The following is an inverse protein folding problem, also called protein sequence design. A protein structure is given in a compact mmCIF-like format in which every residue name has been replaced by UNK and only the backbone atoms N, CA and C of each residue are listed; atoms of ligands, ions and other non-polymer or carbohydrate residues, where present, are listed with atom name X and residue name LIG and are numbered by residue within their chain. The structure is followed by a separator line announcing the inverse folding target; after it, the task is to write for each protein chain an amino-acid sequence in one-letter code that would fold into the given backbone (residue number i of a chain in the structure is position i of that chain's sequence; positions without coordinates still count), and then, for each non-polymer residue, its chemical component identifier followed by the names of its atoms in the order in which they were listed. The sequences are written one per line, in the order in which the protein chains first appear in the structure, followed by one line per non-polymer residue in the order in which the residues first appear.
data_IF_998795263081
#
_entry.id   IF_998795263081
#
_cell.length_a   1.000
_cell.length_b   1.000
_cell.length_c   1.000
_cell.angle_alpha   90.00
_cell.angle_beta   90.00
_cell.angle_gamma   90.00
#
_symmetry.space_group_name_H-M   'P 1'
#
loop_
_entity.id
_entity.type
_entity.pdbx_description
1 polymer ?
#
# COMPACT_ATOMS: atom_id res chain seq x y z
N UNK A 1 20.33 -20.01 14.08
CA UNK A 1 19.01 -20.60 14.16
C UNK A 1 17.73 -19.73 14.31
N UNK A 2 16.94 -19.02 13.55
CA UNK A 2 15.74 -18.60 13.75
C UNK A 2 14.48 -18.44 14.52
N UNK A 3 13.93 -17.55 15.10
CA UNK A 3 12.66 -18.18 16.34
C UNK A 3 11.62 -17.25 15.21
N UNK A 4 12.19 -16.40 13.95
CA UNK A 4 10.62 -15.76 13.10
C UNK A 4 11.25 -16.91 12.09
N UNK A 5 9.88 -17.17 11.49
CA UNK A 5 9.75 -18.43 10.51
C UNK A 5 9.69 -17.35 9.07
N UNK A 6 8.38 -16.77 8.87
CA UNK A 6 8.81 -15.91 8.01
C UNK A 6 7.65 -14.46 8.17
N UNK A 7 7.79 -13.93 7.06
CA UNK A 7 6.92 -12.49 7.87
C UNK A 7 5.90 -13.02 7.01
N UNK A 8 4.54 -13.54 7.32
CA UNK A 8 3.42 -13.76 7.09
C UNK A 8 2.26 -12.63 6.67
N UNK A 9 2.18 -11.41 7.33
CA UNK A 9 1.20 -10.10 6.51
C UNK A 9 2.06 -8.91 6.60
N UNK A 10 1.73 -8.03 5.86
CA UNK A 10 2.10 -6.43 6.10
C UNK A 10 0.77 -5.89 6.27
N UNK A 11 0.78 -5.64 7.64
CA UNK A 11 -1.30 -4.83 8.10
C UNK A 11 -1.13 -3.04 7.79
N UNK A 12 -1.60 -2.76 7.06
CA UNK A 12 -1.91 -1.31 6.76
C UNK A 12 -2.99 -0.72 7.54
N UNK A 13 -3.05 0.20 8.51
CA UNK A 13 -4.30 0.31 9.40
C UNK A 13 -5.33 1.18 8.56
N UNK A 14 -6.55 1.04 8.77
CA UNK A 14 -7.34 2.76 7.75
C UNK A 14 -8.87 2.28 8.56
N UNK A 15 -9.22 3.36 8.16
CA UNK A 15 -11.19 3.22 8.43
C UNK A 15 -12.09 2.47 7.87
N UNK A 16 -11.62 2.30 6.94
CA UNK A 16 -12.42 1.43 5.97
C UNK A 16 -11.76 0.78 5.53
N UNK A 17 -11.83 -0.76 5.50
CA UNK A 17 -10.73 -2.16 5.12
C UNK A 17 -11.28 -2.48 3.86
N UNK A 18 -12.68 -2.55 3.36
CA UNK A 18 -12.94 -2.85 2.43
C UNK A 18 -12.95 -1.90 1.04
N UNK A 19 -13.01 -0.89 1.60
CA UNK A 19 -12.68 0.30 0.72
C UNK A 19 -10.99 0.19 0.19
N UNK A 20 -10.32 0.32 0.96
CA UNK A 20 -8.43 0.46 0.90
C UNK A 20 -8.28 -0.86 0.26
N UNK A 21 -9.02 -2.47 1.12
CA UNK A 21 -8.63 -3.50 -0.09
C UNK A 21 -9.29 -3.52 -1.54
N UNK A 22 -9.97 -2.59 -2.11
CA UNK A 22 -10.93 -2.64 -3.00
C UNK A 22 -9.66 -1.64 -4.13
N UNK A 23 -8.90 -0.96 -3.81
CA UNK A 23 -7.90 -0.47 -4.40
C UNK A 23 -6.60 -1.39 -4.68
N UNK A 24 -6.36 -1.80 -3.44
CA UNK A 24 -4.91 -2.30 -3.30
C UNK A 24 -5.24 -3.84 -4.38
N UNK A 25 -6.19 -4.18 -4.73
CA UNK A 25 -6.58 -5.56 -5.28
C UNK A 25 -6.94 -5.71 -6.54
N UNK A 26 -6.81 -4.00 -7.24
CA UNK A 26 -6.91 -3.55 -8.46
C UNK A 26 -5.50 -3.03 -8.33
N UNK A 27 -5.16 -2.59 -7.83
CA UNK A 27 -3.56 -1.99 -7.96
C UNK A 27 -2.85 -3.38 -8.02
N UNK A 28 -2.46 -4.45 -7.49
CA UNK A 28 -1.91 -5.63 -7.37
C UNK A 28 -2.54 -6.50 -8.64
N UNK A 29 -3.67 -6.73 -8.65
CA UNK A 29 -4.49 -8.24 -9.42
C UNK A 29 -4.25 -9.22 -7.99
N UNK A 30 -3.76 -8.89 -6.87
CA UNK A 30 -4.28 -10.14 -5.52
C UNK A 30 -5.54 -10.10 -5.50
N UNK A 31 -5.70 -11.31 -4.69
CA UNK A 31 -7.14 -11.26 -4.40
C UNK A 31 -7.45 -11.77 -3.02
N UNK A 32 -8.80 -11.55 -2.51
CA UNK A 32 -9.21 -11.84 -1.08
C UNK A 32 -8.90 -13.01 -0.71
N UNK A 33 -8.15 -13.27 0.40
CA UNK A 33 -7.72 -14.54 1.06
C UNK A 33 -8.64 -14.80 1.81
N UNK A 34 -9.24 -13.56 3.27
CA UNK A 34 -10.12 -13.49 4.06
C UNK A 34 -10.85 -12.56 4.33
N UNK A 35 -11.78 -12.13 4.34
CA UNK A 35 -12.30 -10.70 4.73
C UNK A 35 -13.68 -10.98 5.68
N UNK A 36 -13.41 -9.55 6.54
CA UNK A 36 -15.10 -9.42 7.36
C UNK A 36 -14.67 -8.15 7.79
N UNK A 37 -15.74 -7.62 8.23
CA UNK A 37 -16.14 -5.75 8.18
C UNK A 37 -15.03 -5.40 9.40
N UNK A 38 -14.00 -5.79 9.47
CA UNK A 38 -12.69 -5.23 10.72
C UNK A 38 -11.44 -5.38 9.76
N UNK A 39 -11.08 -6.51 8.94
CA UNK A 39 -10.06 -6.91 8.35
C UNK A 39 -10.10 -7.44 7.00
N UNK A 40 -9.40 -7.16 6.12
CA UNK A 40 -9.58 -7.86 4.97
C UNK A 40 -8.00 -8.15 4.34
N UNK A 41 -7.59 -9.46 4.00
CA UNK A 41 -6.11 -9.99 3.81
C UNK A 41 -6.53 -10.52 2.05
N UNK A 42 -5.66 -9.78 1.43
CA UNK A 42 -5.24 -9.68 -0.21
C UNK A 42 -3.58 -10.78 -0.49
N UNK A 43 -3.92 -11.49 -1.35
CA UNK A 43 -2.49 -12.48 -1.41
C UNK A 43 -2.67 -12.83 -2.54
N UNK A 44 -1.33 -13.24 -3.35
CA UNK A 44 -1.00 -13.81 -4.82
C UNK A 44 -0.44 -15.51 -4.51
N UNK A 45 -0.79 -15.97 -3.34
CA UNK A 45 -0.15 -17.45 -3.20
C UNK A 45 1.10 -17.25 -2.80
N UNK A 46 2.00 -16.40 -2.10
CA UNK A 46 3.27 -16.47 -1.37
C UNK A 46 3.09 -15.66 -0.41
N UNK A 47 3.88 -15.51 0.43
CA UNK A 47 3.92 -14.37 1.74
C UNK A 47 5.23 -13.59 1.41
N UNK A 48 4.82 -12.15 1.36
CA UNK A 48 4.06 -11.96 2.83
C UNK A 48 2.19 -11.31 2.25
N UNK A 49 1.57 -11.59 2.81
CA UNK A 49 -0.03 -11.15 2.09
C UNK A 49 -0.53 -10.03 2.91
N UNK A 50 -0.58 -9.07 2.08
CA UNK A 50 -1.35 -7.66 2.73
C UNK A 50 -2.54 -7.40 3.11
N UNK A 51 -3.00 -7.08 4.49
CA UNK A 51 -4.23 -6.75 5.09
C UNK A 51 -4.53 -5.46 5.17
N UNK A 52 -5.96 -4.89 5.58
CA UNK A 52 -5.59 -3.17 5.87
C UNK A 52 -6.95 -3.66 7.03
N UNK A 53 -6.87 -3.15 7.80
CA UNK A 53 -7.16 -3.05 9.10
C UNK A 53 -7.77 -2.22 9.56
N UNK A 54 -9.36 -2.07 10.48
CA UNK A 54 -9.92 -1.02 11.04
C UNK A 54 -9.70 -0.53 11.94
N UNK A 55 -9.33 0.64 12.56
CA UNK A 55 -8.71 1.09 12.98
C UNK A 55 -9.97 2.04 13.68
N UNK A 56 -10.22 2.23 15.47
CA UNK A 56 -11.28 2.91 15.25
C UNK A 56 -10.45 4.65 15.58
N UNK A 57 -10.96 5.52 15.07
CA UNK A 57 -10.45 7.16 15.42
C UNK A 57 -9.27 7.12 14.13
N UNK A 58 -8.70 6.33 13.60
CA UNK A 58 -7.89 5.91 12.50
C UNK A 58 -7.74 7.38 12.21
N UNK A 59 -6.29 7.75 11.84
CA UNK A 59 -5.75 8.96 11.62
C UNK A 59 -4.57 8.54 10.85
N UNK A 60 -4.54 9.78 9.26
CA UNK A 60 -3.66 8.90 8.39
C UNK A 60 -2.36 9.09 8.56
N UNK A 61 -0.98 8.88 8.07
CA UNK A 61 -0.06 9.57 8.18
C UNK A 61 0.04 10.82 7.32
N UNK A 62 0.97 11.44 7.84
CA UNK A 62 1.35 12.85 7.36
C UNK A 62 2.51 12.91 6.57
N UNK A 63 2.41 13.29 4.87
CA UNK A 63 3.51 13.17 4.42
C UNK A 63 3.71 14.82 3.86
N UNK A 64 5.08 15.04 3.91
CA UNK A 64 5.73 14.33 4.71
C UNK A 64 5.95 14.65 5.68
N UNK A 65 6.65 13.85 6.57
CA UNK A 65 6.62 13.78 8.36
C UNK A 65 7.58 12.58 9.00
N UNK A 66 7.58 13.61 9.96
CA UNK A 66 8.85 12.71 10.98
C UNK A 66 7.95 11.27 11.83
N UNK A 67 6.56 11.47 11.36
CA UNK A 67 5.89 10.47 12.12
C UNK A 67 5.55 9.00 11.17
N UNK A 68 5.78 9.51 9.85
CA UNK A 68 5.93 7.75 9.43
C UNK A 68 7.00 6.70 9.36
N UNK A 69 6.88 5.72 9.87
CA UNK A 69 7.88 5.08 10.48
C UNK A 69 8.22 4.40 8.96
N UNK A 70 6.98 3.44 8.04
CA UNK A 70 7.47 2.61 7.55
C UNK A 70 6.54 2.99 5.89
N UNK A 71 7.18 2.21 4.82
CA UNK A 71 6.32 2.48 3.46
C UNK A 71 6.18 1.50 2.91
N UNK A 72 5.51 0.93 1.84
CA UNK A 72 6.02 -0.33 1.05
C UNK A 72 6.29 0.82 -0.22
N UNK A 73 7.28 -0.27 -0.95
CA UNK A 73 7.81 0.03 -2.35
C UNK A 73 7.39 -1.26 -3.23
N UNK A 74 6.63 -0.87 -4.59
CA UNK A 74 6.39 -1.39 -5.84
C UNK A 74 7.27 -1.42 -6.87
N UNK A 75 7.43 -2.40 -7.43
CA UNK A 75 8.37 -2.37 -8.64
C UNK A 75 7.25 -2.21 -9.75
N UNK A 76 7.24 -1.10 -10.87
CA UNK A 76 6.90 -1.48 -11.78
C UNK A 76 7.44 -1.39 -13.51
N UNK A 77 6.66 -1.50 -14.39
CA UNK A 77 7.13 -1.38 -15.61
C UNK A 77 7.16 -0.49 -16.36
N UNK A 78 6.29 0.45 -16.21
CA UNK A 78 6.45 1.80 -16.83
C UNK A 78 5.44 2.82 -15.70
N UNK A 79 6.93 3.27 -15.29
CA UNK A 79 5.87 4.33 -13.72
C UNK A 79 5.21 5.70 -14.51
N UNK A 80 5.08 6.12 -15.43
CA UNK A 80 4.15 7.26 -16.06
C UNK A 80 2.67 6.35 -16.33
N UNK A 81 2.88 4.89 -16.67
CA UNK A 81 1.48 4.47 -16.61
C UNK A 81 0.91 3.67 -15.39
N UNK A 82 2.03 3.40 -14.25
CA UNK A 82 1.78 3.10 -13.38
C UNK A 82 1.43 4.43 -12.77
N UNK A 83 1.62 5.71 -12.40
CA UNK A 83 1.00 6.49 -11.81
C UNK A 83 -0.02 7.05 -12.27
N UNK A 84 -0.99 7.02 -13.40
CA UNK A 84 -1.80 7.40 -13.97
C UNK A 84 -2.91 6.37 -13.67
N UNK A 85 -2.34 5.28 -13.80
CA UNK A 85 -3.65 4.00 -13.49
C UNK A 85 -3.62 4.18 -11.79
N UNK A 86 -2.27 4.20 -11.11
CA UNK A 86 -3.04 4.25 -9.65
C UNK A 86 -3.98 5.25 -9.04
N UNK A 87 -3.82 6.75 -9.84
CA UNK A 87 -4.53 8.30 -9.60
C UNK A 87 -5.77 7.70 -10.27
N UNK A 88 -5.91 6.83 -10.98
CA UNK A 88 -7.55 6.75 -11.25
C UNK A 88 -7.76 5.56 -10.45
N UNK A 89 -7.12 4.88 -9.74
CA UNK A 89 -8.03 3.93 -8.10
C UNK A 89 -8.14 4.59 -7.43
N UNK A 90 -7.67 5.76 -7.02
CA UNK A 90 -7.55 6.95 -5.99
C UNK A 90 -6.57 6.92 -5.09
N UNK A 91 -5.48 6.38 -5.85
CA UNK A 91 -4.09 7.45 -5.31
C UNK A 91 -3.81 8.86 -5.24
N UNK A 92 -3.09 9.30 -4.29
CA UNK A 92 -2.85 10.94 -4.71
C UNK A 92 -1.28 10.62 -5.01
N UNK A 93 -0.84 12.10 -5.31
CA UNK A 93 0.50 12.60 -5.99
C UNK A 93 1.45 13.56 -4.97
N UNK A 94 1.42 13.60 -3.96
CA UNK A 94 2.35 14.83 -2.79
C UNK A 94 3.08 15.31 -3.72
N UNK A 95 3.11 17.04 -3.19
CA UNK A 95 4.26 17.56 -4.30
C UNK A 95 5.69 17.01 -3.73
N UNK A 96 5.77 17.03 -2.88
CA UNK A 96 6.95 16.20 -1.94
C UNK A 96 7.73 15.09 -3.04
N UNK A 97 8.57 14.76 -3.28
CA UNK A 97 8.86 13.83 -4.03
C UNK A 97 10.55 13.96 -3.65
N UNK A 98 11.19 13.26 -2.89
CA UNK A 98 12.27 13.17 -2.98
C UNK A 98 13.55 12.30 -3.69
N UNK A 99 12.74 11.34 -4.30
CA UNK A 99 13.07 10.45 -5.14
C UNK A 99 14.07 11.07 -6.25
N UNK A 100 13.43 12.20 -6.46
CA UNK A 100 13.78 12.65 -7.86
C UNK A 100 13.95 12.17 -9.47
N UNK A 101 14.40 11.55 -9.95
CA UNK A 101 14.04 10.70 -11.26
C UNK A 101 13.99 9.09 -10.99
N UNK A 102 14.66 8.67 -9.24
CA UNK A 102 14.86 7.01 -9.17
C UNK A 102 13.14 6.52 -8.45
N UNK A 103 12.03 7.39 -7.90
CA UNK A 103 11.09 6.88 -7.31
C UNK A 103 10.13 7.77 -7.41
N UNK A 104 9.55 7.21 -7.37
CA UNK A 104 7.85 8.35 -6.58
C UNK A 104 7.18 7.92 -5.78
N UNK A 105 6.86 8.72 -5.06
CA UNK A 105 5.70 8.48 -3.96
C UNK A 105 4.60 9.02 -4.10
N UNK A 106 3.65 8.34 -3.86
CA UNK A 106 2.01 8.17 -3.71
C UNK A 106 1.68 7.97 -2.49
N UNK A 107 0.49 8.66 -2.28
CA UNK A 107 -0.65 8.11 -0.84
C UNK A 107 -1.58 6.78 -1.25
N UNK A 108 -1.95 6.15 -0.77
CA UNK A 108 -3.53 5.36 -0.72
C UNK A 108 -4.23 6.29 -0.39
N UNK A 109 -5.81 5.30 -0.87
CA UNK A 109 -6.97 6.14 -0.36
C UNK A 109 -6.81 6.57 1.16
N UNK A 110 -6.28 5.73 2.19
CA UNK A 110 -5.80 5.64 3.48
C UNK A 110 -5.35 6.76 4.01
N UNK A 111 -4.08 7.64 2.74
CA UNK A 111 -3.42 8.53 2.87
C UNK A 111 -1.45 7.43 3.27
N UNK A 112 -1.66 6.05 3.47
CA UNK A 112 0.04 5.83 3.69
C UNK A 112 0.53 5.95 2.31
N UNK A 113 1.78 6.34 2.63
CA UNK A 113 2.80 6.47 1.17
C UNK A 113 3.19 5.15 0.91
N UNK A 114 3.47 4.91 0.08
CA UNK A 114 3.86 4.37 -1.10
C UNK A 114 4.78 4.70 -1.97
N UNK A 115 5.82 4.18 -2.55
CA UNK A 115 6.84 4.09 -3.79
C UNK A 115 6.93 3.25 -5.04
N UNK A 116 6.83 3.79 -5.65
CA UNK A 116 6.79 3.01 -7.34
C UNK A 116 7.86 3.29 -7.75
N UNK A 117 8.73 2.53 -8.70
CA UNK A 117 10.16 2.47 -9.46
C UNK A 117 9.84 1.74 -10.68
N UNK A 118 10.76 1.73 -11.67
CA UNK A 118 11.12 0.98 -12.56
C UNK A 118 11.93 -0.50 -12.07
N UNK A 119 11.19 -1.62 -12.40
CA UNK A 119 12.53 -2.94 -12.15
C UNK A 119 11.21 -4.03 -12.72
N UNK A 120 12.11 -5.08 -12.56
CA UNK A 120 11.25 -5.99 -12.74
C UNK A 120 10.06 -6.56 -12.50
#
# INVERSE_FOLDING_TARGET
MSVLNKLGAVILDCADPTALAEFYRKATGWEVTYGDDDVVYLGNGSAPQLALQRIEGYQPPVWPGPAKQAHLDFSVSDVETAVKELLALGATRPDTQPGGGDWTVLTDPAGHPFCIAAGD
#
